data_IF_484515257850
#
_entry.id   IF_484515257850
#
_cell.length_a   1.000
_cell.length_b   1.000
_cell.length_c   1.000
_cell.angle_alpha   90.00
_cell.angle_beta   90.00
_cell.angle_gamma   90.00
#
_symmetry.space_group_name_H-M   'P 1'
#
loop_
_entity.id
_entity.type
_entity.pdbx_description
1 polymer ?
#
# COMPACT_ATOMS: atom_id res chain seq x y z
N UNK A 1 30.99 21.77 4.23
CA UNK A 1 30.75 21.75 5.67
C UNK A 1 29.61 21.54 5.75
N UNK A 2 28.94 20.15 6.01
CA UNK A 2 27.34 19.91 6.12
C UNK A 2 26.67 21.12 7.33
N UNK A 3 26.03 21.52 6.57
CA UNK A 3 24.76 22.12 7.51
C UNK A 3 23.70 21.45 8.33
N UNK A 4 24.62 20.91 9.30
CA UNK A 4 24.01 19.87 10.58
C UNK A 4 23.16 20.59 11.50
N UNK A 5 22.52 20.46 12.14
CA UNK A 5 21.65 20.85 13.59
C UNK A 5 21.57 20.05 14.75
N UNK A 6 22.14 20.05 15.53
CA UNK A 6 21.99 19.00 17.03
C UNK A 6 20.22 18.86 17.14
N UNK A 7 20.19 17.96 16.90
CA UNK A 7 18.64 17.40 17.53
C UNK A 7 18.33 16.70 18.85
N UNK A 8 17.23 16.71 19.66
CA UNK A 8 17.48 16.49 20.93
C UNK A 8 16.21 15.34 21.20
N UNK A 9 16.07 13.86 20.97
CA UNK A 9 15.44 13.20 22.03
C UNK A 9 14.87 12.95 23.60
N UNK A 10 14.06 13.35 23.31
CA UNK A 10 13.59 13.00 24.98
C UNK A 10 12.36 12.50 25.65
N UNK A 11 12.55 12.10 26.60
CA UNK A 11 11.25 11.40 27.42
C UNK A 11 10.43 12.35 28.57
N UNK A 12 9.08 12.34 28.79
CA UNK A 12 8.69 13.17 29.86
C UNK A 12 8.01 11.84 30.59
N UNK A 13 8.06 11.44 31.83
CA UNK A 13 7.48 10.07 32.63
C UNK A 13 7.78 11.19 33.89
N UNK A 14 6.74 9.98 35.30
CA UNK A 14 6.57 10.75 36.49
C UNK A 14 7.21 9.56 37.24
N UNK A 15 7.29 9.53 38.67
CA UNK A 15 7.40 8.63 39.44
C UNK A 15 6.06 7.65 39.47
N UNK A 16 4.82 8.48 39.79
CA UNK A 16 3.41 7.88 39.77
C UNK A 16 2.40 7.92 38.96
N UNK A 17 3.31 7.55 37.94
CA UNK A 17 2.18 6.82 36.64
C UNK A 17 3.65 6.31 35.73
N UNK A 18 3.21 5.01 34.80
CA UNK A 18 4.25 4.55 34.13
C UNK A 18 3.67 5.26 32.64
N UNK A 19 3.09 6.33 32.27
CA UNK A 19 2.78 6.61 31.23
C UNK A 19 4.45 7.67 30.89
N UNK A 20 4.77 7.10 29.83
CA UNK A 20 5.92 7.61 29.15
C UNK A 20 5.69 8.91 27.84
N UNK A 21 5.63 9.72 27.53
CA UNK A 21 5.55 10.12 26.37
C UNK A 21 7.29 10.31 25.86
N UNK A 22 7.33 10.39 24.45
CA UNK A 22 8.68 10.70 23.78
C UNK A 22 8.20 12.22 22.82
N UNK A 23 9.56 12.74 22.41
CA UNK A 23 9.17 13.84 21.77
C UNK A 23 11.01 14.37 21.54
N UNK A 24 10.89 14.86 20.06
CA UNK A 24 11.67 16.03 19.71
C UNK A 24 11.78 17.42 19.59
N UNK A 25 13.15 17.91 20.13
CA UNK A 25 13.23 19.55 20.22
C UNK A 25 14.65 19.60 19.44
N UNK A 26 14.94 20.95 18.60
CA UNK A 26 16.41 21.44 18.65
C UNK A 26 16.47 22.28 19.50
N UNK A 27 15.35 23.14 20.69
CA UNK A 27 15.73 23.61 21.58
C UNK A 27 16.15 23.03 23.15
N UNK A 28 16.77 23.83 23.87
CA UNK A 28 17.37 22.78 25.22
C UNK A 28 16.42 21.94 25.92
N UNK A 29 16.57 21.22 26.89
CA UNK A 29 15.57 20.28 27.10
C UNK A 29 14.64 20.93 28.17
N UNK A 30 15.25 22.07 28.85
CA UNK A 30 15.02 23.03 29.59
C UNK A 30 13.53 24.25 29.29
N UNK A 31 14.14 24.16 28.54
CA UNK A 31 13.17 25.44 27.60
C UNK A 31 11.93 24.49 26.94
N UNK A 32 12.18 23.53 26.22
CA UNK A 32 11.06 22.30 25.77
C UNK A 32 10.22 22.06 26.65
N UNK A 33 10.89 21.91 27.86
CA UNK A 33 9.54 21.74 29.31
C UNK A 33 8.83 22.93 29.65
N UNK A 34 9.51 23.71 29.42
CA UNK A 34 8.99 25.21 30.05
C UNK A 34 7.65 25.29 28.82
N UNK A 35 8.27 25.26 27.50
CA UNK A 35 6.66 25.05 26.73
C UNK A 35 5.98 24.14 26.96
N UNK A 36 6.00 22.94 27.30
CA UNK A 36 5.07 22.04 27.16
C UNK A 36 4.14 22.42 28.73
N UNK A 37 4.92 22.89 29.48
CA UNK A 37 4.09 23.66 30.98
C UNK A 37 3.17 24.54 30.41
N UNK A 38 3.29 25.62 29.53
CA UNK A 38 2.75 26.87 29.04
C UNK A 38 1.54 26.46 28.30
N UNK A 39 1.79 25.41 27.23
CA UNK A 39 0.99 24.82 25.89
C UNK A 39 -0.24 24.19 27.03
N UNK A 40 0.57 23.05 27.95
CA UNK A 40 -0.70 22.39 28.77
C UNK A 40 -1.73 23.74 29.67
N UNK A 41 -1.00 24.79 29.99
CA UNK A 41 -1.80 25.89 30.72
C UNK A 41 -2.55 26.50 29.30
N UNK A 42 -2.32 26.62 28.84
CA UNK A 42 -3.07 26.99 26.97
C UNK A 42 -4.56 26.31 26.70
N UNK A 43 -4.02 24.52 26.65
CA UNK A 43 -5.02 24.16 26.54
C UNK A 43 -5.95 23.61 27.57
N UNK A 44 -5.29 23.83 28.81
CA UNK A 44 -6.56 23.86 30.30
C UNK A 44 -7.56 25.12 29.69
N UNK A 45 -7.35 25.93 29.01
CA UNK A 45 -8.34 27.34 28.28
C UNK A 45 -8.77 26.99 27.35
N UNK A 46 -8.76 26.01 27.02
CA UNK A 46 -8.79 25.94 25.36
C UNK A 46 -8.57 26.93 24.41
N UNK A 47 -7.03 27.33 24.75
CA UNK A 47 -6.77 28.46 23.62
C UNK A 47 -5.21 27.42 22.64
N UNK A 48 -5.40 25.79 22.94
CA UNK A 48 -4.24 25.20 22.26
C UNK A 48 -4.68 23.63 22.28
N UNK A 49 -3.97 23.10 21.39
CA UNK A 49 -4.56 21.56 20.61
C UNK A 49 -4.28 20.76 21.81
N UNK A 50 -4.50 19.44 22.33
CA UNK A 50 -4.25 17.92 22.90
C UNK A 50 -2.80 17.93 22.79
N UNK A 51 -2.09 17.62 23.50
CA UNK A 51 -0.84 16.68 23.28
C UNK A 51 -0.92 15.78 24.19
N UNK A 52 -0.41 14.27 23.72
CA UNK A 52 -0.84 13.04 24.25
C UNK A 52 -0.43 12.86 26.28
N UNK A 53 0.41 13.61 26.63
CA UNK A 53 0.82 13.42 27.63
C UNK A 53 -0.19 14.47 28.50
N UNK A 54 -0.95 15.79 28.08
CA UNK A 54 -1.70 16.53 29.05
C UNK A 54 -2.77 16.08 29.57
N UNK A 55 -3.56 14.78 29.44
CA UNK A 55 -4.38 14.35 30.27
C UNK A 55 -3.88 14.04 31.66
N UNK A 56 -2.84 13.09 31.65
CA UNK A 56 -1.74 12.71 32.69
C UNK A 56 -1.50 13.92 33.35
N UNK A 57 -0.92 14.93 32.86
CA UNK A 57 -0.44 16.27 33.37
C UNK A 57 -1.46 16.69 34.64
N UNK A 58 -2.68 16.86 33.87
CA UNK A 58 -4.05 16.92 34.64
C UNK A 58 -4.54 16.06 35.69
N UNK A 59 -4.32 14.47 35.50
CA UNK A 59 -4.66 13.82 36.42
C UNK A 59 -3.94 13.28 37.77
N UNK A 60 -2.49 13.68 37.43
CA UNK A 60 -1.63 13.55 37.98
C UNK A 60 -0.30 14.85 38.68
N UNK A 61 -0.71 16.23 37.99
CA UNK A 61 0.03 17.77 38.07
C UNK A 61 1.25 17.51 37.42
N UNK A 62 1.05 18.85 37.06
CA UNK A 62 2.10 19.01 36.04
C UNK A 62 3.69 18.60 36.73
N UNK A 63 3.81 19.18 38.02
CA UNK A 63 5.00 19.15 38.59
C UNK A 63 5.71 17.93 38.77
N UNK A 64 4.93 16.80 38.79
CA UNK A 64 5.33 15.57 39.38
C UNK A 64 5.83 15.12 38.53
N UNK A 65 6.11 15.63 37.22
CA UNK A 65 6.53 15.23 35.77
C UNK A 65 8.00 15.72 35.45
N UNK A 66 8.99 14.50 34.63
CA UNK A 66 10.18 14.93 34.78
C UNK A 66 10.45 15.16 33.29
N UNK A 67 11.08 15.85 32.85
CA UNK A 67 11.54 15.88 31.33
C UNK A 67 12.98 14.97 31.10
N UNK A 68 13.68 14.02 30.41
CA UNK A 68 14.75 13.38 30.93
C UNK A 68 15.53 13.04 29.27
N UNK A 69 16.77 13.73 28.81
CA UNK A 69 17.05 13.60 27.37
C UNK A 69 17.54 12.32 27.38
N UNK A 70 17.28 11.37 26.14
CA UNK A 70 17.52 10.48 25.83
C UNK A 70 18.97 10.10 25.02
N UNK A 71 18.79 11.38 23.54
CA UNK A 71 20.11 11.11 22.89
C UNK A 71 20.04 12.15 22.15
N UNK A 72 21.09 13.11 21.61
CA UNK A 72 21.39 13.98 21.32
C UNK A 72 21.47 13.49 19.75
N UNK A 73 21.41 14.12 18.51
CA UNK A 73 21.40 13.76 16.80
C UNK A 73 22.05 14.74 16.28
N UNK A 74 22.85 14.72 15.12
CA UNK A 74 23.38 15.41 14.21
C UNK A 74 22.63 15.17 13.25
N UNK A 75 21.46 16.43 12.49
CA UNK A 75 20.25 15.84 11.81
C UNK A 75 20.75 16.78 10.68
N UNK A 76 19.87 16.84 9.72
CA UNK A 76 19.92 17.86 8.11
C UNK A 76 18.81 18.64 8.55
N UNK A 77 17.78 18.24 8.88
CA UNK A 77 16.38 18.78 9.22
C UNK A 77 15.51 18.26 10.36
N UNK A 78 14.32 18.92 10.28
CA UNK A 78 13.35 17.99 11.18
C UNK A 78 12.76 17.04 11.06
N UNK A 79 12.63 16.37 9.90
CA UNK A 79 12.07 15.30 9.19
C UNK A 79 13.28 14.06 9.40
N UNK A 80 14.32 14.16 9.78
CA UNK A 80 15.49 13.30 10.00
C UNK A 80 15.23 13.75 11.70
N UNK A 81 15.29 14.46 12.45
CA UNK A 81 15.09 14.52 13.90
C UNK A 81 13.29 13.55 13.99
N UNK A 82 12.48 14.22 13.65
CA UNK A 82 11.43 12.94 13.59
C UNK A 82 11.20 11.80 13.14
N UNK A 83 11.85 11.45 12.34
CA UNK A 83 12.69 10.21 12.30
C UNK A 83 13.25 9.31 13.34
N UNK A 84 14.57 10.02 14.18
CA UNK A 84 15.18 9.10 15.45
C UNK A 84 13.24 9.39 16.56
N UNK A 85 12.81 10.34 16.55
CA UNK A 85 11.83 10.19 17.73
C UNK A 85 10.79 9.10 17.57
N UNK A 86 10.46 9.00 15.94
CA UNK A 86 9.77 7.33 15.72
C UNK A 86 10.49 5.97 16.10
N UNK A 87 11.87 6.16 15.98
CA UNK A 87 12.76 4.90 16.35
C UNK A 87 12.34 4.62 18.03
N UNK A 88 12.69 5.99 18.29
CA UNK A 88 12.66 5.88 19.85
C UNK A 88 10.92 5.78 20.54
N UNK A 89 10.10 5.81 19.57
CA UNK A 89 8.67 5.79 19.58
C UNK A 89 8.20 4.23 20.00
N UNK A 90 9.06 3.39 18.75
CA UNK A 90 9.24 1.83 18.50
C UNK A 90 9.68 1.44 19.55
N UNK A 91 10.81 1.36 20.17
CA UNK A 91 11.47 0.92 20.93
C UNK A 91 11.36 1.20 22.51
N UNK A 92 9.97 1.96 22.74
CA UNK A 92 9.69 2.53 24.36
C UNK A 92 8.02 2.40 24.22
N UNK A 93 7.65 1.46 25.23
CA UNK A 93 5.99 2.03 26.00
C UNK A 93 5.37 3.01 26.04
N UNK A 94 4.79 3.94 25.32
CA UNK A 94 4.57 5.39 25.57
C UNK A 94 2.75 5.53 25.23
N UNK A 95 2.64 7.04 25.14
CA UNK A 95 1.30 7.26 25.30
C UNK A 95 1.34 8.41 24.17
N UNK A 96 2.06 8.53 22.94
CA UNK A 96 2.47 9.27 21.83
C UNK A 96 1.08 8.71 20.64
N UNK A 97 -0.01 9.93 20.34
CA UNK A 97 -0.94 9.27 19.44
C UNK A 97 -0.57 9.74 18.02
N UNK A 98 0.29 9.95 17.81
CA UNK A 98 0.71 10.25 16.82
C UNK A 98 2.29 10.08 16.04
N UNK A 99 2.54 9.03 15.18
CA UNK A 99 3.93 8.85 14.42
C UNK A 99 4.35 10.34 13.93
N UNK A 100 5.41 10.99 14.13
CA UNK A 100 6.19 12.08 13.45
C UNK A 100 6.23 11.70 12.00
N UNK A 101 7.37 10.71 12.17
CA UNK A 101 8.00 10.69 10.57
C UNK A 101 7.05 9.07 10.02
N UNK A 102 6.56 9.50 8.88
CA UNK A 102 5.76 8.73 8.23
C UNK A 102 6.50 8.32 6.69
N UNK A 103 6.53 7.18 6.34
CA UNK A 103 6.64 6.79 5.06
C UNK A 103 5.75 6.98 4.18
N UNK A 104 5.33 8.26 3.21
CA UNK A 104 3.60 8.06 2.89
C UNK A 104 3.48 6.81 2.14
N UNK A 105 4.22 6.17 1.02
CA UNK A 105 4.13 4.97 0.61
C UNK A 105 3.44 4.17 1.33
N UNK A 106 4.76 3.59 2.55
CA UNK A 106 3.94 2.87 3.67
C UNK A 106 2.67 2.37 4.36
N UNK A 107 2.54 4.02 4.72
CA UNK A 107 1.09 4.28 5.58
C UNK A 107 0.03 4.22 4.33
N UNK A 108 0.22 4.50 3.01
CA UNK A 108 -1.17 4.45 2.35
C UNK A 108 -1.63 2.88 2.22
N UNK A 109 -0.67 1.73 1.88
CA UNK A 109 -0.43 0.48 1.85
C UNK A 109 -1.28 -0.23 3.06
N UNK A 110 -0.77 0.75 4.50
CA UNK A 110 -1.23 -0.29 5.37
C UNK A 110 -2.45 0.87 6.37
N UNK A 111 -2.93 1.32 5.40
CA UNK A 111 -3.89 2.01 5.42
C UNK A 111 -5.22 1.07 4.51
N UNK A 112 -4.74 1.38 3.54
CA UNK A 112 -5.79 0.26 2.29
C UNK A 112 -5.64 -1.10 2.95
N UNK A 113 -5.03 -1.80 3.42
CA UNK A 113 -5.10 -2.95 4.15
C UNK A 113 -6.02 -3.33 5.38
N UNK A 114 -6.32 -2.21 6.06
CA UNK A 114 -6.89 -1.85 7.46
C UNK A 114 -8.51 -2.32 6.42
N UNK A 115 -8.59 -0.88 5.78
CA UNK A 115 -9.93 -1.12 5.10
C UNK A 115 -10.35 -1.60 3.74
N UNK A 116 -9.32 -2.61 4.06
CA UNK A 116 -9.61 -3.20 2.48
C UNK A 116 -10.95 -4.43 2.53
N UNK A 117 -11.35 -4.81 3.45
CA UNK A 117 -12.66 -5.63 3.50
C UNK A 117 -14.03 -5.05 3.63
N UNK A 118 -13.74 -3.41 4.30
CA UNK A 118 -15.08 -2.57 4.05
C UNK A 118 -15.07 -1.83 2.56
N UNK A 119 -13.93 -1.85 2.21
CA UNK A 119 -13.61 -1.34 0.87
C UNK A 119 -14.18 -2.46 -0.36
N UNK A 120 -14.07 -3.57 -0.20
CA UNK A 120 -14.66 -4.76 -0.68
C UNK A 120 -16.12 -5.15 -0.72
N UNK A 121 -16.42 -4.83 0.47
CA UNK A 121 -17.94 -5.18 0.96
C UNK A 121 -18.63 -3.99 0.18
N UNK A 122 -18.60 -2.51 0.10
CA UNK A 122 -19.12 -1.54 -0.53
C UNK A 122 -18.98 -2.10 -2.15
N UNK A 123 -18.01 -2.43 -2.34
CA UNK A 123 -18.15 -3.06 -4.10
C UNK A 123 -18.60 -3.70 -4.04
N UNK A 124 -19.31 -4.39 -3.10
CA UNK A 124 -20.47 -5.99 -3.68
C UNK A 124 -21.26 -5.47 -3.40
N UNK A 125 -21.48 -4.82 -2.33
CA UNK A 125 -22.91 -4.14 -1.99
C UNK A 125 -23.52 -3.04 -3.39
N UNK A 126 -22.39 -2.63 -4.05
CA UNK A 126 -22.82 -2.10 -5.18
C UNK A 126 -23.39 -2.71 -6.63
N UNK A 127 -22.58 -3.49 -6.46
CA UNK A 127 -22.63 -4.62 -7.76
C UNK A 127 -23.71 -5.33 -7.65
N UNK A 128 -24.02 -5.84 -6.74
CA UNK A 128 -25.40 -6.48 -6.44
C UNK A 128 -26.55 -5.67 -6.66
N UNK A 129 -26.38 -4.58 -5.74
CA UNK A 129 -27.60 -3.28 -6.22
C UNK A 129 -27.47 -2.93 -7.54
N UNK A 130 -26.82 -2.63 -8.88
CA UNK A 130 -26.69 -2.07 -9.74
C UNK A 130 -26.64 -3.34 -10.81
N UNK A 131 -26.49 -4.49 -10.21
CA UNK A 131 -26.43 -5.56 -10.92
C UNK A 131 -27.05 -5.61 -12.48
N UNK A 132 -28.47 -5.25 -12.62
CA UNK A 132 -29.03 -5.53 -13.95
C UNK A 132 -28.52 -4.10 -14.91
N UNK A 133 -28.73 -3.17 -14.24
CA UNK A 133 -28.28 -1.63 -14.97
C UNK A 133 -26.34 -1.98 -15.56
N UNK A 134 -26.01 -3.00 -14.70
CA UNK A 134 -24.55 -2.65 -15.60
C UNK A 134 -24.95 -3.92 -16.21
N UNK A 135 -25.53 -4.62 -16.32
CA UNK A 135 -25.80 -5.65 -17.81
C UNK A 135 -26.29 -5.22 -18.54
N UNK A 136 -27.79 -4.21 -18.38
CA UNK A 136 -28.09 -3.78 -19.52
C UNK A 136 -26.94 -2.76 -20.39
N UNK A 137 -26.26 -1.90 -19.66
CA UNK A 137 -25.55 -1.07 -19.83
C UNK A 137 -24.51 -2.25 -21.04
N UNK A 138 -23.54 -3.23 -20.50
CA UNK A 138 -22.91 -3.99 -21.14
C UNK A 138 -23.62 -4.48 -22.57
N UNK A 139 -25.06 -4.70 -22.52
CA UNK A 139 -25.48 -5.23 -23.39
C UNK A 139 -25.95 -4.49 -24.83
N UNK A 140 -26.21 -3.21 -24.27
CA UNK A 140 -26.24 -2.22 -24.68
C UNK A 140 -25.03 -1.82 -25.43
N UNK A 141 -23.86 -1.96 -25.26
CA UNK A 141 -22.57 -1.12 -25.88
C UNK A 141 -22.35 -3.14 -26.57
N UNK A 142 -23.02 -4.18 -26.20
CA UNK A 142 -22.49 -4.94 -27.43
C UNK A 142 -23.15 -4.76 -28.18
N UNK A 143 -24.80 -4.63 -28.36
CA UNK A 143 -25.47 -4.81 -29.45
C UNK A 143 -24.86 -3.82 -30.47
N UNK A 144 -25.03 -2.13 -29.83
CA UNK A 144 -24.27 -1.26 -30.62
C UNK A 144 -22.95 -1.49 -31.31
N UNK A 145 -22.22 -2.46 -30.87
CA UNK A 145 -20.78 -2.89 -31.38
C UNK A 145 -21.09 -4.01 -32.33
N UNK A 146 -21.97 -5.13 -32.63
CA UNK A 146 -22.06 -5.51 -32.89
C UNK A 146 -21.67 -6.22 -34.42
N UNK A 147 -22.46 -5.01 -34.82
CA UNK A 147 -22.51 -5.38 -36.67
C UNK A 147 -21.30 -4.38 -37.19
N UNK A 148 -20.28 -3.54 -36.32
CA UNK A 148 -19.27 -3.00 -36.30
C UNK A 148 -18.14 -4.00 -36.12
N UNK A 149 -18.02 -4.84 -35.62
CA UNK A 149 -16.70 -5.73 -35.25
C UNK A 149 -17.17 -6.82 -36.34
N UNK A 150 -18.47 -7.45 -36.54
CA UNK A 150 -18.46 -8.62 -37.10
C UNK A 150 -18.09 -8.27 -38.64
N UNK A 151 -18.54 -6.66 -38.86
CA UNK A 151 -18.34 -6.19 -40.34
C UNK A 151 -16.29 -6.28 -40.77
N UNK A 152 -15.62 -5.77 -39.41
CA UNK A 152 -13.97 -5.87 -39.05
C UNK A 152 -13.84 -7.19 -39.64
N UNK A 153 -14.47 -8.22 -38.90
CA UNK A 153 -14.05 -9.36 -38.63
C UNK A 153 -14.36 -9.74 -40.16
N UNK A 154 -14.88 -9.86 -40.48
CA UNK A 154 -15.33 -10.12 -42.24
C UNK A 154 -14.13 -9.79 -42.84
N UNK A 155 -13.90 -8.23 -42.86
CA UNK A 155 -12.95 -7.62 -44.13
C UNK A 155 -11.97 -8.26 -44.00
N UNK A 156 -11.34 -8.14 -42.37
CA UNK A 156 -10.38 -8.74 -42.44
C UNK A 156 -10.05 -10.46 -42.50
N UNK A 157 -10.98 -11.32 -42.17
CA UNK A 157 -10.86 -12.59 -43.06
C UNK A 157 -10.78 -12.94 -44.33
N UNK A 158 -11.35 -11.80 -45.37
CA UNK A 158 -11.70 -11.51 -46.67
C UNK A 158 -10.57 -11.58 -46.99
N UNK A 159 -9.59 -10.17 -46.60
CA UNK A 159 -8.76 -9.79 -47.15
C UNK A 159 -6.97 -10.82 -46.87
N UNK A 160 -7.33 -11.17 -46.03
CA UNK A 160 -6.37 -12.49 -45.39
C UNK A 160 -6.25 -13.83 -46.04
N UNK A 161 -7.52 -14.32 -46.64
CA UNK A 161 -7.88 -15.49 -46.68
C UNK A 161 -7.23 -16.33 -47.20
N UNK A 162 -6.85 -15.90 -48.32
CA UNK A 162 -5.45 -16.97 -49.12
C UNK A 162 -4.46 -16.93 -48.29
N UNK A 163 -3.99 -15.99 -47.18
CA UNK A 163 -2.88 -16.03 -46.33
C UNK A 163 -2.93 -17.06 -45.66
N UNK A 164 -4.13 -17.15 -44.53
CA UNK A 164 -5.23 -17.81 -43.78
C UNK A 164 -4.83 -19.45 -44.26
N UNK A 165 -5.58 -19.68 -45.23
CA UNK A 165 -5.84 -20.79 -46.17
C UNK A 165 -4.30 -21.88 -46.41
N UNK A 166 -3.06 -20.65 -46.74
CA UNK A 166 -1.88 -20.96 -46.86
C UNK A 166 -1.13 -21.77 -45.36
N UNK A 167 -1.33 -21.31 -44.81
CA UNK A 167 -0.87 -21.17 -43.75
C UNK A 167 -1.84 -22.52 -42.88
N UNK A 168 -2.81 -22.98 -43.11
CA UNK A 168 -3.66 -23.94 -42.67
C UNK A 168 -2.84 -25.08 -43.54
N UNK A 169 -2.99 -24.99 -44.91
CA UNK A 169 -2.05 -26.53 -45.26
C UNK A 169 -0.53 -26.38 -45.22
N UNK A 170 0.15 -25.76 -44.35
CA UNK A 170 1.33 -25.43 -44.15
C UNK A 170 2.11 -27.28 -43.33
N UNK A 171 2.99 -27.51 -43.83
CA UNK A 171 3.30 -29.25 -43.24
C UNK A 171 4.12 -28.68 -42.10
N UNK A 172 3.80 -29.69 -41.04
CA UNK A 172 5.01 -29.71 -40.25
C UNK A 172 5.39 -31.17 -40.17
N UNK A 173 6.50 -31.25 -39.82
CA UNK A 173 7.30 -32.50 -40.01
C UNK A 173 6.97 -33.04 -38.10
N UNK A 174 6.60 -33.77 -37.96
CA UNK A 174 6.36 -34.37 -36.63
C UNK A 174 8.05 -35.17 -36.05
N UNK A 175 8.44 -35.04 -35.13
CA UNK A 175 9.42 -35.66 -34.52
C UNK A 175 9.62 -37.25 -34.58
N UNK A 176 8.83 -37.85 -34.66
CA UNK A 176 8.81 -39.21 -35.09
C UNK A 176 8.91 -39.29 -36.74
N UNK A 177 8.94 -38.67 -38.04
CA UNK A 177 9.31 -38.79 -38.63
C UNK A 177 8.39 -38.37 -39.48
N UNK A 178 7.19 -38.77 -39.06
CA UNK A 178 5.73 -38.24 -39.85
C UNK A 178 5.18 -36.78 -40.29
N UNK A 179 4.82 -36.40 -41.44
CA UNK A 179 4.49 -35.09 -41.70
C UNK A 179 2.84 -34.49 -42.00
N UNK A 180 2.58 -33.69 -41.00
CA UNK A 180 1.20 -33.82 -41.12
C UNK A 180 0.67 -31.71 -40.80
N UNK A 181 -0.39 -31.63 -41.29
CA UNK A 181 -1.01 -30.15 -41.10
C UNK A 181 -0.88 -29.64 -39.66
N UNK A 182 -1.05 -28.19 -39.58
CA UNK A 182 -1.18 -27.85 -37.88
C UNK A 182 -2.50 -28.68 -37.12
N UNK A 183 -3.90 -28.90 -37.82
CA UNK A 183 -4.81 -29.11 -37.23
C UNK A 183 -4.78 -31.12 -36.97
N UNK A 184 -4.35 -31.77 -38.50
CA UNK A 184 -3.72 -33.00 -38.10
C UNK A 184 -2.90 -33.60 -37.38
N UNK A 185 -1.91 -33.04 -36.76
CA UNK A 185 -0.57 -32.88 -35.94
C UNK A 185 -1.22 -33.23 -34.50
N UNK A 186 -2.52 -32.47 -34.32
CA UNK A 186 -2.95 -32.21 -32.60
C UNK A 186 -3.86 -33.45 -32.41
N UNK A 187 -4.48 -34.11 -33.96
CA UNK A 187 -4.94 -35.64 -33.90
C UNK A 187 -3.79 -36.71 -33.77
N UNK A 188 -2.76 -36.67 -34.78
CA UNK A 188 -1.23 -37.66 -34.60
C UNK A 188 -0.68 -37.20 -33.17
N UNK A 189 -0.90 -36.13 -32.54
CA UNK A 189 -0.51 -36.64 -31.44
C UNK A 189 -0.67 -37.50 -30.35
N UNK A 190 -2.00 -37.92 -30.50
CA UNK A 190 -2.84 -38.39 -29.74
C UNK A 190 -2.87 -40.10 -30.29
N UNK A 191 -2.34 -40.28 -31.08
CA UNK A 191 -2.10 -41.80 -31.94
C UNK A 191 -1.57 -42.77 -30.84
N UNK A 192 -2.28 -43.95 -30.73
CA UNK A 192 -0.96 -44.69 -29.94
C UNK A 192 0.28 -44.89 -30.58
N UNK A 193 0.11 -44.95 -31.73
CA UNK A 193 1.62 -44.86 -32.64
C UNK A 193 2.98 -43.97 -32.36
N UNK A 194 2.03 -42.79 -32.31
CA UNK A 194 3.03 -41.71 -31.78
C UNK A 194 3.33 -41.60 -30.40
N UNK A 195 2.23 -41.97 -28.92
CA UNK A 195 2.37 -42.30 -27.93
C UNK A 195 3.41 -43.42 -27.73
N UNK A 196 3.69 -44.46 -28.36
CA UNK A 196 4.49 -45.19 -28.08
C UNK A 196 6.00 -44.72 -28.26
N UNK A 197 6.15 -44.46 -29.81
CA UNK A 197 7.25 -43.77 -30.04
C UNK A 197 7.76 -42.42 -28.96
N UNK A 198 6.73 -41.86 -28.84
CA UNK A 198 7.34 -40.68 -27.65
C UNK A 198 7.89 -41.48 -26.04
N UNK A 199 7.30 -42.39 -25.87
CA UNK A 199 8.00 -43.30 -24.68
C UNK A 199 9.03 -44.40 -24.74
N UNK A 200 9.13 -44.28 -26.29
CA UNK A 200 10.43 -44.78 -26.27
C UNK A 200 11.47 -44.15 -26.75
N UNK A 201 11.62 -43.14 -26.52
CA UNK A 201 13.08 -42.06 -26.42
C UNK A 201 13.05 -41.56 -24.84
#
# INVERSE_FOLDING_TARGET
MSNTKVGRIYKILSTQSDHVYVGSTFNTIRDRFHQHKEDYSKWLNGKHGEVSIYSYFKQFGVDNFKMILIKEYEVVDRTHLEAYETMWMSKLTCVNKVIPFRIPKLSDKAKYERNKEHILNRANQYREIHRDAINEQKRVRYHANKERLNRQSREYHEANKQRLNAKKKEKITCGCGTTHTHGVLARHLRTAKHQQWQASQ
#
